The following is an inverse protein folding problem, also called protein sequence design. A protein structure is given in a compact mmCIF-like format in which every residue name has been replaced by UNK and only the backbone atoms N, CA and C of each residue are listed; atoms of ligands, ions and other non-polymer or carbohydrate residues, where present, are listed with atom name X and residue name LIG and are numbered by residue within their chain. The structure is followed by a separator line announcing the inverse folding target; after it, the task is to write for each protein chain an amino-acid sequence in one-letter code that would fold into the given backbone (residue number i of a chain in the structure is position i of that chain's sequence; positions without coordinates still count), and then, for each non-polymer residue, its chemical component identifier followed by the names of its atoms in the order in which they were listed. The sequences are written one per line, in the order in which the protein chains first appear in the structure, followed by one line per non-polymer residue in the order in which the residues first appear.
data_IF_477513126328
#
_entry.id   IF_477513126328
#
_cell.length_a   1.000
_cell.length_b   1.000
_cell.length_c   1.000
_cell.angle_alpha   90.00
_cell.angle_beta   90.00
_cell.angle_gamma   90.00
#
_symmetry.space_group_name_H-M   'P 1'
#
loop_
_entity.id
_entity.type
_entity.pdbx_description
1 polymer ?
#
# COMPACT_ATOMS: atom_id res chain seq x y z
N UNK A 1 28.47 9.62 30.67
CA UNK A 1 27.97 9.05 29.95
C UNK A 1 26.03 9.25 29.15
N UNK A 2 26.37 9.95 28.12
CA UNK A 2 24.53 10.32 27.91
C UNK A 2 23.96 9.21 26.70
N UNK A 3 23.02 8.81 27.78
CA UNK A 3 22.30 8.03 26.43
C UNK A 3 21.35 8.82 25.98
N UNK A 4 21.40 9.44 24.82
CA UNK A 4 20.67 10.19 23.88
C UNK A 4 19.54 8.85 23.84
N UNK A 5 18.58 8.74 24.50
CA UNK A 5 17.17 8.22 24.05
C UNK A 5 16.54 9.38 22.74
N UNK A 6 17.00 8.84 21.54
CA UNK A 6 16.20 9.34 20.44
C UNK A 6 15.10 9.07 20.68
N UNK A 7 13.95 10.02 20.64
CA UNK A 7 12.70 9.78 20.74
C UNK A 7 12.33 9.37 19.59
N UNK A 8 11.71 7.99 19.80
CA UNK A 8 10.92 6.74 18.70
C UNK A 8 10.04 7.59 18.33
N UNK A 9 10.55 8.14 16.66
CA UNK A 9 9.54 8.99 15.67
C UNK A 9 8.26 7.98 15.92
N UNK A 10 7.21 9.13 16.23
CA UNK A 10 5.90 8.62 15.86
C UNK A 10 5.73 7.04 15.31
N UNK A 11 5.00 5.94 16.34
CA UNK A 11 4.72 4.97 15.55
C UNK A 11 3.91 4.80 14.42
N UNK A 12 4.02 4.50 13.19
CA UNK A 12 2.91 4.58 12.39
C UNK A 12 1.66 3.71 12.76
N UNK A 13 1.92 2.84 13.85
CA UNK A 13 0.47 2.35 14.22
C UNK A 13 -0.23 2.93 15.02
N UNK A 14 0.37 3.85 15.69
CA UNK A 14 -0.57 4.28 16.98
C UNK A 14 -2.13 5.06 16.38
N UNK A 15 -2.21 5.20 15.11
CA UNK A 15 -3.59 5.81 14.66
C UNK A 15 -4.37 4.08 14.27
N UNK A 16 -4.17 3.02 15.08
CA UNK A 16 -4.89 1.93 15.44
C UNK A 16 -5.97 1.30 14.42
N UNK A 17 -4.98 1.19 13.19
CA UNK A 17 -5.57 -0.54 12.44
C UNK A 17 -4.69 -1.26 11.84
N UNK A 18 -4.38 -2.04 11.96
CA UNK A 18 -3.97 -3.17 11.71
C UNK A 18 -3.66 -4.54 11.91
N UNK A 19 -4.47 -5.86 10.82
CA UNK A 19 -3.98 -7.01 10.64
C UNK A 19 -4.16 -7.33 9.46
N UNK A 20 -2.64 -8.04 8.85
CA UNK A 20 -2.28 -9.23 8.12
C UNK A 20 -1.07 -9.57 8.72
N UNK A 21 -2.02 -10.02 10.19
CA UNK A 21 -1.25 -10.94 11.23
C UNK A 21 0.14 -10.70 12.03
N UNK A 22 0.56 -9.57 11.66
CA UNK A 22 1.87 -8.84 12.07
C UNK A 22 1.99 -7.44 12.45
N UNK A 23 1.22 -6.83 12.89
CA UNK A 23 1.21 -5.57 12.65
C UNK A 23 2.48 -5.06 13.54
N UNK A 24 2.96 -5.83 14.98
CA UNK A 24 3.69 -6.04 16.14
C UNK A 24 5.13 -6.55 15.64
N UNK A 25 4.63 -7.24 14.37
CA UNK A 25 5.81 -8.55 14.24
C UNK A 25 7.30 -8.01 12.82
N UNK A 26 6.84 -6.58 12.33
CA UNK A 26 7.90 -6.10 11.29
C UNK A 26 8.42 -4.98 11.68
N UNK A 27 9.29 -4.41 11.06
CA UNK A 27 9.71 -3.46 10.67
C UNK A 27 9.25 -2.87 9.82
N UNK A 28 8.18 -1.83 10.00
CA UNK A 28 7.23 -0.87 9.15
C UNK A 28 8.03 -0.29 8.32
N UNK A 29 8.19 0.31 7.28
CA UNK A 29 9.00 1.33 6.88
C UNK A 29 7.97 2.02 5.71
N UNK A 30 7.58 3.36 6.00
CA UNK A 30 7.02 4.51 4.71
C UNK A 30 7.42 4.51 3.83
N UNK A 31 7.35 3.96 3.04
CA UNK A 31 8.23 3.95 1.22
C UNK A 31 6.97 4.83 0.66
N UNK A 32 5.64 5.17 0.58
CA UNK A 32 5.39 6.07 -0.17
C UNK A 32 3.80 6.89 0.39
N UNK A 33 3.57 8.35 0.27
CA UNK A 33 2.42 8.96 0.75
C UNK A 33 1.82 8.68 -0.58
N UNK A 34 0.18 8.67 -0.69
CA UNK A 34 -0.34 8.80 -1.78
C UNK A 34 -1.84 10.05 -1.31
N UNK A 35 -1.05 10.67 -2.10
CA UNK A 35 -2.20 11.85 -2.20
C UNK A 35 -2.48 12.33 -3.83
N UNK A 36 -4.12 12.17 -3.69
CA UNK A 36 -5.35 11.89 -4.46
C UNK A 36 -4.59 11.51 -6.07
N UNK A 37 -3.93 10.49 -5.11
CA UNK A 37 -3.69 9.00 -6.78
C UNK A 37 -4.56 8.18 -7.04
N UNK A 38 -4.70 8.31 -8.22
CA UNK A 38 -5.67 7.75 -9.14
C UNK A 38 -5.49 6.53 -9.66
N UNK A 39 -6.87 5.78 -9.06
CA UNK A 39 -6.77 4.13 -8.44
C UNK A 39 -7.42 3.55 -9.04
N UNK A 40 -7.68 2.26 -9.05
CA UNK A 40 -8.73 1.22 -10.14
C UNK A 40 -8.89 -0.03 -8.73
N UNK A 41 -10.26 -0.16 -7.82
CA UNK A 41 -10.09 -1.48 -6.75
C UNK A 41 -10.68 -2.94 -7.48
N UNK A 42 -9.82 -3.43 -7.36
CA UNK A 42 -10.21 -4.54 -7.64
C UNK A 42 -10.56 -6.41 -6.09
N UNK A 43 -10.17 -7.03 -5.73
CA UNK A 43 -11.06 -7.92 -4.87
C UNK A 43 -10.14 -8.14 -3.61
N UNK A 44 -8.85 -7.66 -4.04
CA UNK A 44 -7.97 -7.82 -2.81
C UNK A 44 -6.69 -6.81 -3.62
N UNK A 45 -7.09 -6.04 -4.49
CA UNK A 45 -5.69 -5.21 -5.03
C UNK A 45 -6.52 -4.17 -5.27
N UNK A 46 -5.01 -2.75 -5.24
CA UNK A 46 -5.31 -1.60 -5.60
C UNK A 46 -4.41 -1.22 -6.61
N UNK A 47 -4.70 -1.16 -7.91
CA UNK A 47 -4.36 -0.35 -9.52
C UNK A 47 -3.67 1.44 -9.18
N UNK A 48 -2.82 1.90 -9.04
CA UNK A 48 -2.19 2.91 -8.67
C UNK A 48 -1.66 3.46 -10.32
N UNK A 49 -2.11 4.85 -10.94
CA UNK A 49 -1.58 4.69 -12.25
C UNK A 49 0.00 5.50 -12.11
N UNK A 50 0.42 6.43 -11.07
CA UNK A 50 1.45 6.89 -10.87
C UNK A 50 2.63 5.74 -10.40
N UNK A 51 2.38 4.65 -9.48
CA UNK A 51 3.36 3.58 -8.61
C UNK A 51 3.77 3.95 -7.88
N UNK A 52 4.53 3.48 -7.18
CA UNK A 52 5.49 3.85 -5.78
C UNK A 52 6.53 2.90 -5.77
N UNK A 53 7.86 3.59 -5.20
CA UNK A 53 8.84 2.99 -5.15
C UNK A 53 9.24 2.13 -3.59
N UNK A 54 9.22 1.03 -4.00
CA UNK A 54 9.78 0.07 -2.50
C UNK A 54 11.15 0.82 -1.96
N UNK A 55 12.11 1.00 -3.08
CA UNK A 55 13.44 1.36 -2.19
C UNK A 55 14.26 0.61 -1.25
N UNK A 56 15.12 0.96 -0.90
CA UNK A 56 15.99 0.29 0.66
C UNK A 56 16.24 -1.67 0.54
N UNK A 57 16.84 -1.77 -0.54
CA UNK A 57 16.89 -2.85 -1.15
C UNK A 57 16.26 -3.97 -1.69
N UNK A 58 15.35 -3.67 -1.84
CA UNK A 58 14.11 -4.23 -2.95
C UNK A 58 14.93 -4.33 -4.03
N UNK A 59 15.87 -4.74 -5.08
CA UNK A 59 15.68 -4.27 -6.73
C UNK A 59 14.92 -5.61 -7.48
N UNK A 60 14.51 -4.75 -8.90
CA UNK A 60 14.77 -3.52 -9.03
C UNK A 60 13.72 -2.54 -8.56
N UNK A 61 14.19 -1.15 -8.59
CA UNK A 61 14.15 -0.12 -8.00
C UNK A 61 12.85 0.43 -9.15
N UNK A 62 12.15 -0.14 -9.82
CA UNK A 62 11.39 0.42 -10.89
C UNK A 62 9.92 0.41 -10.01
N UNK A 63 9.45 1.04 -10.24
CA UNK A 63 7.76 1.61 -9.76
C UNK A 63 6.81 0.53 -9.85
N UNK A 64 6.36 0.04 -8.28
CA UNK A 64 5.24 -1.29 -8.51
C UNK A 64 4.01 0.03 -8.50
N UNK A 65 2.86 -0.83 -9.74
CA UNK A 65 1.94 0.06 -10.12
C UNK A 65 0.80 -0.34 -9.09
N UNK A 66 1.00 -2.06 -8.52
CA UNK A 66 -0.21 -2.62 -7.74
C UNK A 66 0.17 -2.75 -6.57
N UNK A 67 -0.66 -3.42 -5.29
CA UNK A 67 -0.42 -3.81 -4.31
C UNK A 67 -1.53 -4.83 -4.04
N UNK A 68 -1.38 -6.20 -3.77
CA UNK A 68 -2.08 -7.32 -3.19
C UNK A 68 -2.46 -7.07 -1.82
N UNK A 69 -3.54 -6.54 -1.75
CA UNK A 69 -4.42 -5.75 -0.55
C UNK A 69 -4.71 -7.54 0.33
N UNK A 70 -3.89 -7.77 1.45
CA UNK A 70 -3.97 -8.99 2.24
C UNK A 70 -4.98 -8.15 3.38
N UNK A 71 -6.13 -8.49 3.74
CA UNK A 71 -6.92 -8.53 4.80
C UNK A 71 -7.65 -7.00 5.30
N UNK A 72 -6.43 -5.93 5.01
CA UNK A 72 -7.07 -4.55 5.81
C UNK A 72 -6.98 -3.39 5.14
N UNK A 73 -6.69 -2.99 4.37
CA UNK A 73 -7.15 -1.92 3.22
C UNK A 73 -8.99 -2.05 3.20
N UNK A 74 -9.83 -2.63 3.68
CA UNK A 74 -10.71 -3.52 3.09
C UNK A 74 -11.90 -3.01 3.26
N UNK A 75 -11.83 -2.08 4.54
CA UNK A 75 -13.34 -1.27 5.26
C UNK A 75 -13.53 -0.44 3.99
N UNK A 76 -12.54 0.67 3.59
CA UNK A 76 -12.61 1.81 2.53
C UNK A 76 -12.72 1.42 1.46
N UNK A 77 -12.30 0.22 0.96
CA UNK A 77 -12.58 -0.25 -0.60
C UNK A 77 -13.18 -1.29 -0.75
N UNK A 78 -13.79 -2.37 -0.24
CA UNK A 78 -14.17 -3.21 0.03
C UNK A 78 -15.86 -3.18 -0.73
N UNK A 79 -16.53 -2.08 -0.41
CA UNK A 79 -17.81 -1.71 -1.08
C UNK A 79 -17.83 -0.97 -2.22
N UNK A 80 -16.73 -0.92 -2.77
CA UNK A 80 -15.88 0.24 -3.82
C UNK A 80 -16.96 -0.80 -5.00
N UNK A 81 -17.16 -0.14 -6.09
CA UNK A 81 -17.33 -1.10 -7.01
C UNK A 81 -15.75 -1.36 -7.89
N UNK A 82 -16.01 -2.86 -8.04
CA UNK A 82 -15.01 -3.71 -8.62
C UNK A 82 -14.39 -2.92 -9.88
N UNK A 83 -13.42 -2.30 -10.19
CA UNK A 83 -13.05 -1.41 -11.52
C UNK A 83 -11.48 -1.94 -12.31
N UNK A 84 -10.61 -2.94 -11.18
CA UNK A 84 -9.66 -3.48 -11.39
C UNK A 84 -9.76 -4.79 -12.06
N UNK A 85 -9.72 -5.26 -13.32
CA UNK A 85 -9.12 -6.45 -13.91
C UNK A 85 -8.59 -6.86 -14.81
N UNK A 86 -7.99 -7.69 -14.14
CA UNK A 86 -6.74 -8.83 -14.55
C UNK A 86 -6.95 -9.42 -16.05
N UNK A 87 -7.04 -8.32 -16.85
CA UNK A 87 -7.53 -8.99 -18.14
C UNK A 87 -6.50 -7.85 -19.46
N UNK A 88 -6.08 -8.46 -20.23
CA UNK A 88 -5.25 -8.03 -21.72
C UNK A 88 -5.69 -6.40 -21.80
N UNK A 89 -6.85 -6.45 -22.46
CA UNK A 89 -7.97 -5.05 -22.25
C UNK A 89 -7.87 -4.05 -21.58
N UNK A 90 -7.89 -4.08 -20.40
CA UNK A 90 -7.81 -3.65 -19.06
C UNK A 90 -6.65 -2.98 -19.06
N UNK A 91 -5.61 -3.70 -18.89
CA UNK A 91 -4.23 -3.52 -18.44
C UNK A 91 -3.70 -2.61 -20.09
N UNK A 92 -4.22 -2.54 -21.03
CA UNK A 92 -3.83 -1.60 -22.18
C UNK A 92 -4.45 0.16 -21.78
N UNK A 93 -6.07 0.06 -21.54
CA UNK A 93 -6.77 1.28 -21.13
C UNK A 93 -7.08 1.22 -19.36
N UNK A 94 -6.07 1.22 -18.53
CA UNK A 94 -6.88 1.06 -17.01
C UNK A 94 -8.07 2.36 -16.65
N UNK A 95 -8.81 2.65 -16.28
CA UNK A 95 -10.01 3.49 -16.01
C UNK A 95 -9.64 4.28 -14.99
N UNK A 96 -8.94 4.10 -14.40
CA UNK A 96 -8.94 4.42 -12.38
C UNK A 96 -9.99 5.03 -12.26
N UNK A 97 -10.67 4.84 -11.88
CA UNK A 97 -12.59 5.20 -11.30
C UNK A 97 -11.93 6.24 -10.31
N UNK A 98 -11.40 5.93 -9.11
CA UNK A 98 -10.91 6.75 -8.13
C UNK A 98 -10.02 7.36 -7.88
N UNK A 99 -10.39 8.29 -6.53
CA UNK A 99 -8.84 9.09 -6.31
C UNK A 99 -8.66 8.38 -4.80
N UNK A 100 -7.30 8.03 -4.25
CA UNK A 100 -6.64 7.49 -3.18
C UNK A 100 -6.01 8.24 -2.41
N UNK A 101 -6.05 8.10 -0.98
CA UNK A 101 -5.13 8.78 -0.02
C UNK A 101 -4.70 7.81 0.88
N UNK A 102 -3.59 8.10 1.42
CA UNK A 102 -2.95 6.84 2.24
C UNK A 102 -1.61 6.84 2.06
N UNK A 103 -1.19 5.71 2.94
CA UNK A 103 0.43 5.52 2.95
C UNK A 103 0.58 4.32 2.82
N UNK A 104 1.89 3.52 2.02
CA UNK A 104 2.23 2.04 1.37
C UNK A 104 3.27 2.25 2.43
N UNK A 105 3.48 1.07 3.38
CA UNK A 105 4.33 0.87 3.95
C UNK A 105 5.64 -0.60 3.47
N UNK A 106 6.39 -1.14 3.88
CA UNK A 106 7.52 -2.21 3.17
C UNK A 106 7.93 -2.38 5.17
N UNK A 107 8.15 -4.09 5.23
CA UNK A 107 7.91 -4.41 5.97
C UNK A 107 9.32 -5.13 5.75
N UNK A 108 10.48 -4.65 6.16
CA UNK A 108 12.15 -4.83 5.62
C UNK A 108 12.79 -5.08 6.05
N UNK A 109 13.26 -6.04 5.17
CA UNK A 109 14.42 -7.52 5.62
C UNK A 109 13.26 -8.50 5.23
N UNK A 110 12.20 -8.65 5.09
CA UNK A 110 10.88 -9.55 4.97
C UNK A 110 10.55 -9.82 3.32
N UNK A 111 10.79 -10.84 2.72
CA UNK A 111 10.26 -11.34 1.41
C UNK A 111 8.84 -12.07 1.85
N UNK A 112 7.51 -12.14 1.04
CA UNK A 112 6.73 -13.18 1.37
C UNK A 112 7.17 -14.52 0.36
N UNK A 113 6.38 -15.34 0.51
CA UNK A 113 6.63 -16.51 0.13
C UNK A 113 6.97 -16.94 -1.14
N UNK A 114 6.44 -15.95 -2.32
CA UNK A 114 6.86 -15.44 -3.40
C UNK A 114 8.30 -15.04 -3.78
N UNK A 115 9.15 -14.87 -2.81
CA UNK A 115 10.31 -13.87 -3.01
C UNK A 115 9.12 -12.23 -3.10
N UNK A 116 8.41 -11.87 -3.31
CA UNK A 116 7.88 -10.48 -3.26
C UNK A 116 8.37 -9.67 -2.21
N UNK A 117 8.16 -8.33 -1.85
CA UNK A 117 8.15 -7.42 -0.58
C UNK A 117 6.62 -7.58 -0.18
N UNK A 118 6.58 -7.41 1.07
CA UNK A 118 5.18 -7.50 1.66
C UNK A 118 5.30 -6.31 2.35
N UNK A 119 3.90 -5.24 1.79
CA UNK A 119 3.63 -4.72 1.89
C UNK A 119 2.71 -4.79 2.26
N UNK A 120 1.92 -3.25 3.03
CA UNK A 120 1.15 -2.99 3.67
C UNK A 120 0.37 -1.35 3.27
N UNK A 121 -0.86 -1.48 2.78
CA UNK A 121 -1.35 -0.10 2.24
C UNK A 121 -2.88 0.59 3.69
N UNK A 122 -2.56 1.74 4.01
CA UNK A 122 -3.52 2.14 5.17
C UNK A 122 -4.00 3.48 4.09
N UNK A 123 -5.25 3.08 4.07
CA UNK A 123 -6.38 4.12 2.93
C UNK A 123 -6.70 5.22 3.88
N UNK A 124 -6.85 6.47 3.59
CA UNK A 124 -7.31 7.39 4.79
C UNK A 124 -8.56 7.53 3.84
N UNK A 125 -9.08 7.82 2.85
CA UNK A 125 -10.08 8.40 1.75
C UNK A 125 -9.95 7.76 0.28
N UNK A 126 -11.23 7.61 0.16
CA UNK A 126 -11.20 7.10 -1.16
C UNK A 126 -12.27 8.16 -1.96
N UNK A 127 -12.40 8.66 -3.40
CA UNK A 127 -13.17 9.23 -3.92
C UNK A 127 -13.74 8.94 -5.07
N UNK A 128 -14.87 8.55 -5.93
CA UNK A 128 -15.26 7.89 -7.23
C UNK A 128 -14.86 9.45 -7.66
N UNK A 129 -14.25 9.48 -9.54
CA UNK A 129 -14.15 10.15 -9.78
C UNK A 129 -15.07 10.47 -10.81
N UNK A 130 -15.38 11.89 -11.16
CA UNK A 130 -16.88 12.45 -11.43
C UNK A 130 -17.03 12.47 -13.17
#
# INVERSE_FOLDING_TARGET
MSVSCKKEGPNPLDDGVVSCAAGDLYDWVLIAKLENEPADVGRGALLFKQGFTVGGGYKPDLPQHSILVCGLSDDKVKDLEQTYIFTNEYMQNPRYLYRVWGRIFWARGIGGFTGLPVLAAQIDKVEKIP
#
